data_IF_329454360483
#
_entry.id   IF_329454360483
#
_cell.length_a   1.000
_cell.length_b   1.000
_cell.length_c   1.000
_cell.angle_alpha   90.00
_cell.angle_beta   90.00
_cell.angle_gamma   90.00
#
_symmetry.space_group_name_H-M   'P 1'
#
loop_
_entity.id
_entity.type
_entity.pdbx_description
1 polymer ?
#
# COMPACT_ATOMS: atom_id res chain seq x y z
N UNK A 1 -1.96 -13.68 -3.79
CA UNK A 1 -0.71 -14.23 -3.64
C UNK A 1 -1.32 -14.60 -2.38
N UNK A 2 -0.55 -16.30 -1.68
CA UNK A 2 -1.31 -16.29 -0.54
C UNK A 2 -0.54 -15.37 0.73
N UNK A 3 -1.59 -14.91 1.72
CA UNK A 3 -0.98 -14.12 2.76
C UNK A 3 -0.17 -15.16 3.45
N UNK A 4 1.16 -14.48 4.02
CA UNK A 4 1.83 -15.17 4.89
C UNK A 4 1.29 -16.14 6.05
N UNK A 5 1.73 -16.53 6.87
CA UNK A 5 0.77 -17.07 8.36
C UNK A 5 1.52 -16.84 9.18
N UNK A 6 2.13 -16.04 9.45
CA UNK A 6 3.03 -15.25 10.59
C UNK A 6 3.98 -14.08 10.12
N UNK A 7 4.43 -13.54 10.90
CA UNK A 7 5.89 -12.60 10.69
C UNK A 7 5.27 -11.03 10.40
N UNK A 8 3.70 -11.06 10.82
CA UNK A 8 2.98 -9.67 10.27
C UNK A 8 3.62 -8.64 11.56
N UNK A 9 3.67 -7.36 10.86
CA UNK A 9 4.08 -6.10 11.77
C UNK A 9 3.08 -5.38 12.32
N UNK A 10 3.00 -4.60 13.33
CA UNK A 10 1.84 -3.65 13.23
C UNK A 10 2.52 -2.20 12.64
N UNK A 11 2.19 -1.58 11.40
CA UNK A 11 2.62 -0.44 11.02
C UNK A 11 1.71 0.54 11.44
N UNK A 12 2.41 1.45 11.99
CA UNK A 12 1.41 2.46 12.11
C UNK A 12 1.11 3.30 10.43
N UNK A 13 -0.23 4.14 10.75
CA UNK A 13 -1.05 4.98 9.60
C UNK A 13 -2.24 5.71 10.37
N UNK A 14 -2.19 6.87 9.19
CA UNK A 14 -3.31 7.96 9.90
C UNK A 14 -4.52 8.04 8.92
N UNK A 15 -4.56 7.21 7.61
CA UNK A 15 -5.83 6.74 7.21
C UNK A 15 -6.12 5.59 6.42
N UNK A 16 -6.27 5.14 6.26
CA UNK A 16 -6.36 4.29 4.51
C UNK A 16 -8.29 4.35 4.03
N UNK A 17 -7.83 3.94 2.66
CA UNK A 17 -8.61 3.88 1.74
C UNK A 17 -8.49 2.42 0.75
N UNK A 18 -7.54 1.78 1.19
CA UNK A 18 -7.98 0.67 0.71
C UNK A 18 -8.76 -0.47 0.79
N UNK A 19 -9.26 -1.00 -0.35
CA UNK A 19 -10.92 -1.53 -0.25
C UNK A 19 -10.96 -2.42 -1.88
N UNK A 20 -11.82 -3.44 -1.71
CA UNK A 20 -12.36 -3.85 -2.73
C UNK A 20 -13.65 -4.22 -3.40
N UNK A 21 -13.92 -3.70 -4.50
CA UNK A 21 -15.20 -3.48 -5.27
C UNK A 21 -15.41 -4.60 -6.40
N UNK A 22 -16.52 -5.44 -6.15
CA UNK A 22 -16.92 -5.65 -7.35
C UNK A 22 -18.48 -5.47 -7.76
N UNK A 23 -18.51 -4.75 -8.93
CA UNK A 23 -20.06 -4.57 -9.52
C UNK A 23 -20.70 -5.57 -10.08
N UNK A 24 -22.10 -5.03 -10.20
CA UNK A 24 -22.93 -5.89 -10.75
C UNK A 24 -23.45 -5.26 -12.21
N UNK A 25 -23.51 -6.56 -13.08
CA UNK A 25 -24.04 -6.13 -14.36
C UNK A 25 -25.40 -6.60 -14.51
N UNK A 26 -26.10 -5.81 -14.74
CA UNK A 26 -27.73 -6.39 -15.46
C UNK A 26 -27.66 -6.79 -16.44
N UNK A 27 -28.85 -7.02 -16.53
CA UNK A 27 -29.42 -8.17 -17.65
C UNK A 27 -29.99 -7.33 -18.79
N UNK A 28 -29.10 -7.23 -20.07
CA UNK A 28 -30.07 -6.76 -21.43
C UNK A 28 -30.63 -7.64 -22.01
N UNK A 29 -31.13 -8.28 -21.58
CA UNK A 29 -31.91 -8.99 -22.37
C UNK A 29 -33.41 -9.19 -21.98
N UNK A 30 -34.30 -8.77 -23.23
CA UNK A 30 -35.41 -8.81 -23.93
C UNK A 30 -36.40 -9.87 -23.87
N UNK A 31 -37.53 -9.76 -23.44
CA UNK A 31 -38.09 -11.04 -23.95
C UNK A 31 -38.60 -12.08 -22.70
N UNK A 32 -38.16 -11.54 -21.43
CA UNK A 32 -38.50 -12.50 -20.27
C UNK A 32 -39.11 -11.73 -19.44
N UNK A 33 -40.18 -10.89 -19.56
CA UNK A 33 -41.20 -10.47 -18.78
C UNK A 33 -40.97 -9.01 -18.68
N UNK A 34 -41.78 -8.38 -17.76
CA UNK A 34 -41.76 -6.94 -17.23
C UNK A 34 -40.38 -6.81 -16.26
N UNK A 35 -39.81 -7.66 -15.14
CA UNK A 35 -38.70 -7.81 -14.57
C UNK A 35 -37.62 -7.90 -14.62
N UNK A 36 -36.67 -7.15 -14.41
CA UNK A 36 -35.45 -7.45 -15.02
C UNK A 36 -34.88 -8.93 -14.27
N UNK A 37 -34.03 -9.73 -15.08
CA UNK A 37 -33.24 -10.89 -14.46
C UNK A 37 -32.44 -10.33 -13.71
N UNK A 38 -32.01 -11.15 -12.65
CA UNK A 38 -31.16 -11.15 -11.75
C UNK A 38 -29.68 -10.58 -12.31
N UNK A 39 -29.15 -10.06 -11.43
CA UNK A 39 -27.62 -9.20 -12.12
C UNK A 39 -26.29 -10.69 -11.66
N UNK A 40 -25.45 -10.05 -12.66
CA UNK A 40 -24.02 -11.18 -12.30
C UNK A 40 -23.32 -10.72 -12.03
N UNK A 41 -22.55 -10.87 -11.40
CA UNK A 41 -20.97 -10.07 -10.47
C UNK A 41 -20.30 -10.37 -11.48
N UNK A 42 -19.53 -9.39 -11.82
CA UNK A 42 -18.43 -8.70 -12.75
C UNK A 42 -17.35 -8.77 -12.04
N UNK A 43 -15.92 -8.67 -12.66
CA UNK A 43 -14.52 -8.30 -11.91
C UNK A 43 -14.32 -7.73 -10.92
N UNK A 44 -13.61 -8.42 -10.17
CA UNK A 44 -12.72 -7.75 -8.58
C UNK A 44 -11.90 -6.26 -9.03
N UNK A 45 -11.85 -5.43 -8.53
CA UNK A 45 -10.74 -4.14 -8.24
C UNK A 45 -10.63 -4.25 -6.90
N UNK A 46 -9.23 -4.30 -6.64
CA UNK A 46 -8.41 -4.09 -5.12
C UNK A 46 -7.53 -3.39 -5.19
N UNK A 47 -7.67 -1.79 -4.31
CA UNK A 47 -7.23 -0.87 -4.82
C UNK A 47 -6.75 0.29 -3.66
N UNK A 48 -6.30 1.11 -3.25
CA UNK A 48 -6.32 2.10 -2.50
C UNK A 48 -5.11 3.07 -1.75
N UNK A 49 -5.55 4.12 -0.61
CA UNK A 49 -4.25 4.59 -0.20
C UNK A 49 -4.13 4.25 1.22
N UNK A 50 -3.18 4.16 1.99
CA UNK A 50 -2.28 4.60 3.12
C UNK A 50 -2.11 5.40 3.39
N UNK A 51 -2.28 6.21 4.36
CA UNK A 51 -1.09 7.72 4.17
C UNK A 51 -0.37 6.64 5.83
N UNK A 52 0.86 6.96 5.87
CA UNK A 52 1.55 7.10 6.79
C UNK A 52 2.57 7.52 7.45
N UNK A 53 2.91 8.01 8.52
CA UNK A 53 3.90 9.09 9.08
C UNK A 53 5.32 8.42 8.65
N UNK A 54 5.81 8.99 8.36
CA UNK A 54 7.54 8.64 7.84
C UNK A 54 8.10 8.80 9.59
N UNK A 55 8.49 7.82 9.54
CA UNK A 55 9.41 7.33 10.71
C UNK A 55 11.04 6.64 10.64
N UNK A 56 11.28 6.47 11.67
CA UNK A 56 13.06 5.35 11.79
C UNK A 56 12.41 4.32 11.33
N UNK A 57 12.05 3.46 11.57
CA UNK A 57 11.44 1.89 12.02
C UNK A 57 10.32 1.49 11.00
N UNK A 58 9.55 1.99 10.60
CA UNK A 58 8.47 1.42 9.71
C UNK A 58 8.25 2.21 7.72
N UNK A 59 8.67 3.33 8.01
CA UNK A 59 9.03 3.55 6.42
C UNK A 59 9.93 2.81 5.56
N UNK A 60 11.17 2.33 6.27
CA UNK A 60 11.87 1.09 5.57
C UNK A 60 11.49 0.02 4.51
N UNK A 61 10.21 -0.28 5.39
CA UNK A 61 9.26 -1.28 4.88
C UNK A 61 8.91 -0.64 3.55
N UNK A 62 8.17 0.30 3.23
CA UNK A 62 7.60 1.38 2.05
C UNK A 62 8.93 1.52 1.28
N UNK A 63 9.85 1.66 1.76
CA UNK A 63 10.93 2.01 0.51
C UNK A 63 11.21 0.66 0.04
N UNK A 64 11.28 0.00 0.92
CA UNK A 64 11.41 -1.59 0.45
C UNK A 64 10.01 -1.62 -0.77
N UNK A 65 8.77 -1.56 -0.76
CA UNK A 65 7.92 -2.22 -1.14
C UNK A 65 8.10 -0.98 -2.32
N UNK A 66 8.74 0.42 -2.75
CA UNK A 66 8.84 0.90 -3.69
C UNK A 66 10.03 1.19 -4.47
N UNK A 67 10.66 0.53 -4.39
CA UNK A 67 12.21 0.42 -4.58
C UNK A 67 12.88 -1.24 -4.77
N UNK A 68 12.28 -1.99 -4.24
CA UNK A 68 12.54 -3.51 -4.04
C UNK A 68 13.75 -3.65 -2.77
N UNK A 69 14.08 -4.74 -2.78
CA UNK A 69 15.17 -4.77 -1.58
C UNK A 69 16.54 -4.04 -1.41
N UNK A 70 16.70 -3.24 -0.77
CA UNK A 70 18.23 -2.67 0.07
C UNK A 70 19.30 -2.79 -0.24
N UNK A 71 20.10 -2.49 -0.77
CA UNK A 71 21.92 -3.08 -0.18
C UNK A 71 21.86 -2.90 1.28
N UNK A 72 22.51 -3.22 2.37
CA UNK A 72 22.93 -3.44 3.30
C UNK A 72 24.51 -3.21 3.89
N UNK A 73 24.69 -2.26 4.08
CA UNK A 73 26.45 -2.37 4.69
C UNK A 73 25.71 -1.45 6.07
N UNK A 74 27.50 -2.04 6.95
CA UNK A 74 27.58 -1.43 7.97
C UNK A 74 27.42 -2.78 9.32
N UNK A 75 27.70 -2.25 10.55
CA UNK A 75 27.83 -3.07 11.65
C UNK A 75 26.22 -2.44 12.58
N UNK A 76 26.73 -1.28 12.99
CA UNK A 76 26.25 -0.67 14.05
C UNK A 76 26.47 1.18 13.57
N UNK A 77 26.17 2.18 13.17
CA UNK A 77 24.64 1.97 12.56
C UNK A 77 24.79 1.06 11.03
N UNK A 78 23.88 0.48 10.55
CA UNK A 78 23.57 -0.07 9.26
C UNK A 78 22.88 0.96 8.29
N UNK A 79 23.56 0.64 7.32
CA UNK A 79 22.52 1.78 5.77
C UNK A 79 22.41 0.75 5.51
N UNK A 80 21.00 1.22 5.02
CA UNK A 80 20.29 0.67 3.45
C UNK A 80 19.81 1.67 2.55
N UNK A 81 20.36 1.22 1.39
CA UNK A 81 20.25 2.37 0.45
C UNK A 81 19.65 1.21 -0.36
N UNK A 82 18.53 2.09 -1.13
CA UNK A 82 16.97 2.01 -1.85
C UNK A 82 17.65 2.62 -3.37
N UNK A 83 17.85 1.86 -4.49
CA UNK A 83 17.61 2.08 -6.08
C UNK A 83 16.77 1.53 -7.10
N UNK A 84 16.33 2.81 -7.76
CA UNK A 84 15.35 2.42 -8.55
C UNK A 84 16.09 1.63 -9.83
N UNK A 85 14.84 1.12 -10.20
CA UNK A 85 15.38 0.31 -11.47
C UNK A 85 15.20 -1.33 -11.22
N UNK A 86 14.48 -1.99 -10.18
CA UNK A 86 14.10 -2.80 -9.51
C UNK A 86 13.40 -3.88 -10.62
N UNK A 87 13.33 -4.95 -11.30
CA UNK A 87 12.69 -5.11 -12.67
C UNK A 87 11.73 -6.01 -11.13
N UNK A 88 11.68 -6.27 -10.40
CA UNK A 88 10.87 -7.54 -8.66
C UNK A 88 10.77 -6.52 -7.99
N UNK A 89 9.24 -6.33 -7.64
CA UNK A 89 8.64 -5.42 -6.81
C UNK A 89 8.39 -6.87 -5.80
N UNK A 90 8.57 -6.54 -4.41
CA UNK A 90 7.76 -7.23 -3.46
C UNK A 90 6.51 -7.07 -3.21
N UNK A 91 5.52 -8.22 -3.09
CA UNK A 91 4.39 -8.05 -2.91
C UNK A 91 4.27 -8.37 -1.34
N UNK A 92 3.07 -7.90 -0.99
CA UNK A 92 2.64 -7.82 0.26
C UNK A 92 1.16 -8.30 0.64
N UNK A 93 0.70 -8.59 1.95
CA UNK A 93 -0.16 -8.76 2.53
C UNK A 93 -0.54 -7.89 3.73
N UNK A 94 -1.47 -7.10 3.96
CA UNK A 94 -1.39 -6.36 4.53
C UNK A 94 -3.24 -6.47 5.21
N UNK A 95 -3.43 -6.57 6.72
CA UNK A 95 -4.60 -7.02 7.37
C UNK A 95 -4.76 -5.56 7.47
N UNK A 96 -5.82 -4.74 7.61
CA UNK A 96 -6.62 -3.93 8.13
C UNK A 96 -7.59 -4.00 9.15
N UNK A 97 -7.58 -3.87 10.31
CA UNK A 97 -8.27 -4.32 11.58
C UNK A 97 -9.39 -3.27 11.69
N UNK A 98 -10.49 -3.63 12.15
CA UNK A 98 -11.73 -3.01 13.38
C UNK A 98 -12.40 -3.81 14.21
N UNK A 99 -11.62 -3.82 15.80
CA UNK A 99 -11.84 -4.68 16.29
C UNK A 99 -13.08 -5.05 17.26
N UNK A 100 -13.91 -3.21 16.88
CA UNK A 100 -14.88 -3.24 17.85
C UNK A 100 -15.68 -3.37 17.38
N UNK A 101 -16.13 -3.44 15.90
CA UNK A 101 -16.90 -4.64 15.13
C UNK A 101 -16.66 -5.89 13.86
N UNK A 102 -15.50 -6.64 15.25
CA UNK A 102 -15.09 -7.63 15.00
C UNK A 102 -14.77 -8.08 13.11
N UNK A 103 -14.20 -7.25 12.46
CA UNK A 103 -13.99 -7.37 10.96
C UNK A 103 -12.34 -7.08 10.61
N UNK A 104 -11.71 -7.76 10.17
CA UNK A 104 -10.23 -8.01 9.98
C UNK A 104 -10.55 -8.38 8.09
N UNK A 105 -9.95 -7.54 7.45
CA UNK A 105 -9.56 -7.53 5.62
C UNK A 105 -8.18 -7.57 5.77
N UNK A 106 -8.50 -8.71 4.84
CA UNK A 106 -6.77 -9.34 4.48
C UNK A 106 -6.83 -8.89 3.25
N UNK A 107 -5.78 -7.77 2.53
CA UNK A 107 -5.47 -7.88 1.51
C UNK A 107 -4.27 -8.45 0.97
N UNK A 108 -4.48 -9.28 0.01
CA UNK A 108 -2.89 -10.08 -0.78
C UNK A 108 -2.43 -9.79 -1.92
N UNK A 109 -1.13 -9.63 -2.31
CA UNK A 109 -0.88 -9.43 -3.51
C UNK A 109 -0.58 -8.50 -3.63
N UNK A 110 -0.66 -7.64 -2.42
CA UNK A 110 -0.32 -5.86 -2.34
C UNK A 110 0.88 -5.19 -2.82
N UNK A 111 0.81 -4.74 -4.22
CA UNK A 111 2.05 -4.06 -4.62
C UNK A 111 2.28 -2.15 -4.75
N UNK A 112 3.28 -2.03 -4.68
CA UNK A 112 3.35 -0.89 -4.25
C UNK A 112 3.33 0.08 -5.42
N UNK A 113 2.21 0.80 -5.96
CA UNK A 113 2.21 1.53 -7.45
C UNK A 113 3.07 3.29 -7.32
N UNK A 114 2.33 3.33 -6.12
CA UNK A 114 2.99 5.45 -6.24
C UNK A 114 3.00 5.76 -4.27
N UNK A 115 4.67 6.32 -4.05
CA UNK A 115 4.54 6.33 -3.01
C UNK A 115 5.16 8.07 -2.91
N UNK A 116 4.27 8.70 -2.28
CA UNK A 116 4.28 10.63 -2.14
C UNK A 116 4.48 11.02 -1.07
N UNK A 117 5.58 12.04 -0.61
CA UNK A 117 5.28 12.93 0.44
C UNK A 117 5.88 14.14 -0.04
N UNK A 118 5.35 15.38 1.42
CA UNK A 118 5.57 16.45 0.81
C UNK A 118 6.12 16.92 2.28
N UNK A 119 7.09 17.77 2.01
CA UNK A 119 7.93 18.27 3.11
C UNK A 119 7.49 19.94 3.26
N UNK A 120 6.89 20.58 4.23
CA UNK A 120 6.27 21.74 4.29
C UNK A 120 6.98 22.19 5.70
N UNK A 121 6.75 24.00 6.07
CA UNK A 121 7.55 24.68 6.87
C UNK A 121 6.90 23.98 8.28
N UNK A 122 5.90 23.41 8.58
CA UNK A 122 5.24 22.94 9.99
C UNK A 122 4.81 21.42 9.69
N UNK A 123 4.35 20.80 10.88
CA UNK A 123 3.55 19.60 11.06
C UNK A 123 4.03 18.42 11.30
N UNK A 124 3.85 17.03 11.44
CA UNK A 124 4.24 16.04 11.03
C UNK A 124 4.41 15.75 9.72
N UNK A 125 6.07 14.88 9.49
CA UNK A 125 5.83 14.66 8.09
C UNK A 125 5.11 12.66 7.86
N UNK A 126 4.38 13.05 7.01
CA UNK A 126 3.44 11.93 6.12
C UNK A 126 3.94 11.68 4.84
N UNK A 127 3.89 10.21 3.98
CA UNK A 127 3.86 9.96 2.79
C UNK A 127 2.13 8.98 2.52
N UNK A 128 2.10 9.40 1.36
CA UNK A 128 0.63 8.17 0.79
C UNK A 128 1.49 6.95 -0.08
N UNK A 129 0.94 6.26 0.39
CA UNK A 129 1.37 5.08 -0.46
C UNK A 129 0.35 4.33 -1.12
N UNK A 130 0.25 4.79 -2.49
CA UNK A 130 -1.14 4.18 -3.55
C UNK A 130 -0.57 2.59 -3.68
N UNK A 131 -1.37 1.44 -3.70
CA UNK A 131 -1.29 0.10 -3.34
C UNK A 131 -2.25 -0.02 -4.76
N UNK A 132 -1.88 -1.43 -4.99
CA UNK A 132 -3.19 -2.63 -6.27
C UNK A 132 -2.90 -3.77 -5.50
N UNK A 133 -3.86 -4.52 -5.16
CA UNK A 133 -4.18 -5.55 -4.59
C UNK A 133 -4.56 -6.70 -5.61
N UNK A 134 -4.52 -8.47 -5.94
CA UNK A 134 -5.37 -9.19 -6.07
C UNK A 134 -6.49 -9.08 -5.52
N UNK A 135 -6.77 -8.81 -4.00
CA UNK A 135 -8.38 -8.90 -3.60
C UNK A 135 -7.82 -8.57 -2.11
N UNK A 136 -9.40 -9.04 -2.17
CA UNK A 136 -9.52 -9.01 -0.29
C UNK A 136 -10.74 -9.94 0.42
N UNK A 137 -10.24 -10.52 1.48
CA UNK A 137 -11.01 -11.22 2.30
C UNK A 137 -11.18 -11.03 3.90
N UNK A 138 -12.38 -11.16 3.96
CA UNK A 138 -13.21 -10.45 5.26
C UNK A 138 -13.11 -11.59 6.59
N UNK A 139 -13.26 -11.53 7.42
CA UNK A 139 -12.99 -12.12 8.67
C UNK A 139 -13.27 -11.92 10.00
N UNK A 140 -13.82 -12.51 10.54
CA UNK A 140 -14.39 -12.00 12.14
C UNK A 140 -12.73 -12.34 13.25
N UNK A 141 -11.73 -12.98 12.69
CA UNK A 141 -10.95 -13.37 13.43
C UNK A 141 -9.58 -12.71 12.78
N UNK A 142 -8.68 -12.14 13.28
CA UNK A 142 -7.24 -11.51 12.37
C UNK A 142 -6.41 -12.67 12.44
N UNK A 143 -6.11 -12.73 10.68
CA UNK A 143 -5.06 -13.38 10.08
C UNK A 143 -3.67 -13.50 10.68
N UNK A 144 -3.18 -12.20 11.20
CA UNK A 144 -1.95 -11.46 11.31
C UNK A 144 -1.67 -11.88 12.86
N UNK A 145 -2.46 -12.72 13.84
CA UNK A 145 -2.02 -13.31 15.19
C UNK A 145 -1.84 -11.98 15.89
N UNK A 146 -0.55 -12.37 16.29
CA UNK A 146 0.17 -11.06 17.58
C UNK A 146 0.66 -10.63 16.52
N UNK A 147 0.78 -9.51 16.00
CA UNK A 147 1.74 -8.95 15.15
C UNK A 147 3.33 -8.05 16.18
N UNK A 148 4.30 -7.98 15.71
CA UNK A 148 5.30 -7.31 16.13
C UNK A 148 4.70 -5.70 16.28
N UNK A 149 4.54 -5.12 17.19
CA UNK A 149 5.32 -3.52 17.13
C UNK A 149 6.51 -2.98 17.05
N UNK A 150 6.25 -1.61 16.69
CA UNK A 150 7.87 -1.07 16.41
C UNK A 150 7.42 0.06 17.03
N UNK A 151 8.89 0.86 17.46
CA UNK A 151 8.76 1.71 18.61
C UNK A 151 9.06 3.02 17.55
N UNK A 152 8.09 3.96 17.09
CA UNK A 152 7.75 4.84 16.48
C UNK A 152 8.40 6.15 16.35
N UNK A 153 9.53 6.53 15.82
CA UNK A 153 10.12 8.10 15.73
C UNK A 153 9.63 8.66 14.40
N UNK A 154 9.33 9.69 14.85
CA UNK A 154 8.51 10.33 13.83
C UNK A 154 9.23 11.95 13.35
N UNK A 155 9.74 11.47 12.28
CA UNK A 155 9.81 13.14 11.87
C UNK A 155 8.89 14.24 11.44
N UNK A 156 9.28 15.43 12.23
CA UNK A 156 8.68 16.71 11.67
C UNK A 156 8.91 17.13 10.29
N UNK A 157 8.86 17.76 9.99
CA UNK A 157 9.14 19.20 8.40
C UNK A 157 9.89 19.51 8.82
N UNK A 158 10.38 20.19 9.95
CA UNK A 158 11.60 20.69 10.23
C UNK A 158 12.96 20.01 9.95
N UNK A 159 12.80 18.84 10.24
CA UNK A 159 14.08 17.82 10.63
C UNK A 159 14.40 17.73 9.19
N UNK A 160 14.05 18.12 8.04
CA UNK A 160 14.50 17.80 7.10
C UNK A 160 14.93 19.28 6.59
N UNK A 161 15.65 19.18 5.21
CA UNK A 161 16.25 20.30 4.34
C UNK A 161 16.58 19.55 2.89
N UNK A 162 16.53 20.58 2.06
CA UNK A 162 16.58 20.12 0.87
C UNK A 162 17.65 21.01 0.10
N UNK A 163 18.63 20.00 -0.63
CA UNK A 163 19.76 19.83 -0.83
C UNK A 163 19.49 19.98 -2.26
N UNK A 164 20.36 20.63 -3.23
CA UNK A 164 20.62 20.48 -4.48
C UNK A 164 22.54 20.48 -4.93
N UNK A 165 22.77 19.30 -4.92
CA UNK A 165 24.42 19.00 -5.35
C UNK A 165 25.07 18.81 -4.39
N UNK A 166 24.26 18.54 -3.51
CA UNK A 166 24.65 18.84 -1.18
C UNK A 166 24.90 20.16 -0.90
N UNK A 167 24.32 21.10 -1.85
CA UNK A 167 24.28 22.24 -1.04
C UNK A 167 22.60 22.63 -0.47
N UNK A 168 22.57 22.99 0.48
CA UNK A 168 21.30 23.28 0.83
C UNK A 168 20.71 24.86 0.17
N UNK A 169 19.69 24.51 -0.23
CA UNK A 169 18.70 25.43 -0.85
C UNK A 169 18.20 26.36 0.41
N UNK A 170 18.13 27.57 0.35
CA UNK A 170 17.64 28.20 1.52
C UNK A 170 16.48 29.03 1.69
N UNK A 171 15.45 28.72 0.41
CA UNK A 171 14.48 29.03 -0.42
C UNK A 171 13.26 28.39 -0.39
N UNK A 172 13.63 27.45 -0.05
CA UNK A 172 12.95 26.56 -0.39
C UNK A 172 10.91 26.13 0.63
N UNK A 173 10.20 26.62 -0.08
CA UNK A 173 8.63 26.79 1.06
C UNK A 173 8.44 25.79 1.05
N UNK A 174 8.68 25.05 0.23
CA UNK A 174 7.56 23.79 -0.04
C UNK A 174 8.57 22.38 -0.92
N UNK A 175 8.51 21.34 -0.51
CA UNK A 175 9.21 20.15 -1.76
C UNK A 175 8.43 19.21 -1.47
N UNK A 176 7.96 18.45 -2.88
CA UNK A 176 6.96 17.33 -2.83
C UNK A 176 7.70 16.39 -3.70
N UNK A 177 7.63 14.79 -3.20
CA UNK A 177 8.22 13.51 -4.15
C UNK A 177 7.60 12.84 -4.53
N UNK A 178 7.54 12.44 -5.90
CA UNK A 178 6.18 11.77 -6.18
C UNK A 178 7.62 10.35 -6.84
N UNK A 179 7.20 9.51 -6.13
CA UNK A 179 7.93 7.83 -7.01
C UNK A 179 6.84 7.10 -7.48
N UNK A 180 6.65 6.72 -8.46
CA UNK A 180 5.59 5.93 -9.26
C UNK A 180 6.53 4.38 -9.97
N UNK A 181 5.90 3.53 -9.92
CA UNK A 181 6.26 1.98 -10.26
C UNK A 181 5.57 1.98 -11.69
N UNK A 182 4.48 2.82 -11.66
CA UNK A 182 3.69 2.86 -13.21
C UNK A 182 3.41 1.71 -13.31
N UNK A 183 2.39 0.80 -12.36
CA UNK A 183 1.99 -1.07 -12.63
C UNK A 183 0.87 -0.89 -13.58
N UNK A 184 0.99 -1.88 -13.98
CA UNK A 184 -0.37 -2.51 -15.24
C UNK A 184 -0.90 -3.65 -14.32
N UNK A 185 -1.93 -3.63 -14.33
CA UNK A 185 -2.68 -4.76 -13.58
C UNK A 185 -2.75 -6.03 -14.76
N UNK A 186 -2.56 -7.16 -14.57
CA UNK A 186 -2.18 -8.34 -14.83
C UNK A 186 -3.41 -8.86 -14.44
N UNK A 187 -4.48 -8.97 -15.62
CA UNK A 187 -5.94 -9.18 -16.20
C UNK A 187 -5.95 -10.55 -17.09
N UNK A 188 -6.46 -11.58 -16.02
CA UNK A 188 -6.34 -12.88 -16.58
C UNK A 188 -7.94 -13.59 -16.63
N UNK A 189 -8.43 -14.29 -17.12
CA UNK A 189 -10.10 -14.75 -16.90
C UNK A 189 -9.90 -15.77 -16.15
N UNK A 190 -10.20 -15.58 -14.85
CA UNK A 190 -10.23 -16.14 -13.77
C UNK A 190 -11.57 -16.91 -13.01
N UNK A 191 -11.74 -17.86 -12.42
CA UNK A 191 -12.87 -17.67 -11.88
C UNK A 191 -13.89 -16.96 -10.60
N UNK A 192 -12.95 -16.64 -10.38
CA UNK A 192 -12.61 -15.65 -8.56
C UNK A 192 -13.31 -13.70 -9.10
N UNK A 193 -12.80 -13.71 -10.54
CA UNK A 193 -12.84 -12.34 -10.73
C UNK A 193 -11.94 -11.58 -10.64
N UNK A 194 -10.32 -12.12 -10.09
CA UNK A 194 -9.41 -11.21 -9.10
C UNK A 194 -7.98 -11.37 -10.64
N UNK A 195 -7.64 -10.05 -10.31
CA UNK A 195 -6.08 -10.08 -11.16
C UNK A 195 -5.48 -10.59 -10.46
N UNK A 196 -4.29 -11.27 -11.37
CA UNK A 196 -3.14 -12.24 -11.19
C UNK A 196 -2.15 -11.20 -10.06
N UNK A 197 -2.30 -9.82 -10.80
CA UNK A 197 -1.00 -9.10 -10.12
C UNK A 197 -1.17 -7.81 -10.47
N UNK A 198 0.11 -7.22 -10.36
CA UNK A 198 0.13 -5.98 -11.50
C UNK A 198 2.21 -6.29 -11.47
N UNK A 199 2.35 -5.83 -12.61
CA UNK A 199 3.92 -5.34 -12.49
C UNK A 199 4.55 -4.42 -13.59
#
# INVERSE_FOLDING_TARGET
>A
GTPPVSGFRLMPFARTTLGSEQPLLESELLGYGRDPLAPTKDAVTADGEVVIPIDVEAFGFWLKAAFGQPVTSGTTPKTHTFQSGSWTLPSMAIETAMPEVPRFAMYSGCVLDQLTWQMQRSGLLTATARLVAQGETIAAATAAGTPTALSLQRFGHFNGTVKRNGTALGNVVSAEITYSNNLDRIETIRGDGRIDGAD
#
